data_IF_451307626453
#
_entry.id   IF_451307626453
#
_cell.length_a   1.000
_cell.length_b   1.000
_cell.length_c   1.000
_cell.angle_alpha   90.00
_cell.angle_beta   90.00
_cell.angle_gamma   90.00
#
_symmetry.space_group_name_H-M   'P 1'
#
loop_
_entity.id
_entity.type
_entity.pdbx_description
1 polymer ?
#
# COMPACT_ATOMS: atom_id res chain seq x y z
N UNK A 1 -28.98 -13.52 6.21
CA UNK A 1 -28.19 -12.76 5.43
C UNK A 1 -28.39 -12.98 4.44
N UNK A 2 -27.86 -12.14 3.52
CA UNK A 2 -27.55 -12.17 1.91
C UNK A 2 -26.23 -12.66 2.06
N UNK A 3 -25.61 -14.34 1.65
CA UNK A 3 -24.84 -14.76 1.50
C UNK A 3 -24.16 -13.94 -0.18
N UNK A 4 -23.66 -12.89 0.04
CA UNK A 4 -22.62 -12.22 -0.71
C UNK A 4 -21.38 -12.65 -1.20
N UNK A 5 -20.69 -13.02 -2.01
CA UNK A 5 -19.65 -13.14 -2.67
C UNK A 5 -19.03 -12.50 -3.58
N UNK A 6 -17.66 -11.66 -3.39
CA UNK A 6 -17.27 -10.82 -4.18
C UNK A 6 -15.61 -11.47 -4.21
N UNK A 7 -15.47 -11.65 -5.35
CA UNK A 7 -14.04 -12.24 -6.10
C UNK A 7 -13.06 -10.91 -6.11
N UNK A 8 -12.00 -11.31 -5.52
CA UNK A 8 -10.59 -10.39 -5.78
C UNK A 8 -9.71 -11.33 -6.54
N UNK A 9 -9.57 -11.31 -8.08
CA UNK A 9 -8.80 -12.32 -8.89
C UNK A 9 -9.52 -13.75 -8.46
N UNK A 10 -8.58 -14.60 -8.01
CA UNK A 10 -9.09 -15.78 -7.43
C UNK A 10 -9.35 -16.34 -6.02
N UNK A 11 -9.23 -14.66 -5.43
CA UNK A 11 -9.82 -14.91 -3.85
C UNK A 11 -11.01 -14.58 -3.60
N UNK A 12 -11.84 -15.73 -3.29
CA UNK A 12 -13.28 -15.32 -2.78
C UNK A 12 -13.64 -15.22 -1.36
N UNK A 13 -14.36 -13.75 -1.33
CA UNK A 13 -14.58 -13.10 -0.13
C UNK A 13 -16.07 -13.47 0.75
N UNK A 14 -15.97 -13.44 1.71
CA UNK A 14 -17.67 -13.62 1.95
C UNK A 14 -17.54 -14.62 4.03
N UNK A 15 -18.62 -14.62 4.10
CA UNK A 15 -19.03 -14.82 5.51
C UNK A 15 -18.83 -16.35 5.72
N UNK A 16 -18.85 -17.34 4.79
CA UNK A 16 -18.17 -18.57 4.69
C UNK A 16 -16.96 -18.88 4.19
N UNK A 17 -15.99 -18.19 4.26
CA UNK A 17 -14.94 -18.26 3.26
C UNK A 17 -13.98 -18.12 4.20
N UNK A 18 -12.77 -18.42 4.31
CA UNK A 18 -11.69 -18.21 4.80
C UNK A 18 -11.43 -16.67 5.06
N UNK A 19 -11.04 -16.18 5.90
CA UNK A 19 -11.08 -14.64 6.31
C UNK A 19 -9.24 -14.52 5.61
N UNK A 20 -9.43 -13.63 4.44
CA UNK A 20 -8.45 -12.54 3.47
C UNK A 20 -7.66 -11.45 4.31
N UNK A 21 -6.57 -12.04 4.74
CA UNK A 21 -5.61 -10.77 5.70
C UNK A 21 -4.88 -9.81 4.06
N UNK A 22 -4.89 -8.86 4.44
CA UNK A 22 -4.09 -7.78 3.70
C UNK A 22 -3.42 -7.49 4.45
N UNK A 23 -1.84 -7.65 3.99
CA UNK A 23 -0.52 -6.90 4.50
C UNK A 23 -0.53 -5.55 4.00
N UNK A 24 -1.00 -4.27 4.24
CA UNK A 24 -0.45 -3.36 4.12
C UNK A 24 0.89 -2.40 3.92
N UNK A 25 1.86 -2.52 2.48
CA UNK A 25 3.13 -2.04 2.68
C UNK A 25 2.71 -0.60 2.74
N UNK A 26 1.90 -0.08 1.87
CA UNK A 26 1.63 1.78 2.25
C UNK A 26 3.13 1.85 1.38
N UNK A 27 3.99 2.92 2.26
CA UNK A 27 4.59 3.35 1.56
C UNK A 27 6.17 3.07 3.03
N UNK A 28 6.24 1.91 3.19
CA UNK A 28 7.10 1.09 4.12
C UNK A 28 8.46 1.08 3.18
N UNK A 29 8.44 0.80 1.83
CA UNK A 29 9.61 1.13 0.92
C UNK A 29 10.44 2.10 0.73
N UNK A 30 9.69 3.68 1.17
CA UNK A 30 10.64 4.85 1.38
C UNK A 30 11.01 4.90 -0.14
N UNK A 31 10.03 4.94 -1.13
CA UNK A 31 10.31 5.04 -2.47
C UNK A 31 11.60 4.11 -3.19
N UNK A 32 11.82 3.39 -2.44
CA UNK A 32 12.49 2.31 -3.06
C UNK A 32 11.56 0.96 -3.73
N UNK A 33 12.15 1.18 -5.23
CA UNK A 33 11.53 -0.56 -5.69
C UNK A 33 12.09 -1.34 -5.30
N UNK A 34 13.13 -1.33 -4.68
CA UNK A 34 13.98 -2.83 -4.56
C UNK A 34 13.28 -3.22 -2.69
N UNK A 35 13.25 -1.97 -2.18
CA UNK A 35 12.31 -2.44 -0.71
C UNK A 35 11.25 -2.62 -1.01
N UNK A 36 10.78 -2.28 -1.95
CA UNK A 36 9.03 -2.97 -2.13
C UNK A 36 8.76 -4.09 -2.75
N UNK A 37 9.66 -4.88 -3.43
CA UNK A 37 9.97 -5.86 -4.18
C UNK A 37 10.10 -6.84 -2.80
N UNK A 38 11.00 -6.63 -2.02
CA UNK A 38 11.14 -7.17 -0.70
C UNK A 38 10.48 -7.21 0.31
N UNK A 39 9.66 -6.83 0.39
CA UNK A 39 8.19 -6.28 0.88
C UNK A 39 7.32 -7.33 0.44
N UNK A 40 7.12 -7.78 -1.07
CA UNK A 40 6.47 -8.53 -1.62
C UNK A 40 6.50 -9.74 -1.34
N UNK A 41 8.21 -10.14 -1.08
CA UNK A 41 8.82 -11.42 -0.81
C UNK A 41 8.42 -11.77 0.65
N UNK A 42 8.72 -10.93 1.61
CA UNK A 42 8.31 -10.95 2.89
C UNK A 42 6.81 -11.61 2.62
N UNK A 43 5.99 -10.87 2.40
CA UNK A 43 4.34 -11.14 2.41
C UNK A 43 4.09 -12.70 1.58
N UNK A 44 4.76 -13.06 0.77
CA UNK A 44 4.63 -14.04 0.15
C UNK A 44 5.06 -15.02 0.67
N UNK A 45 6.53 -14.88 1.57
CA UNK A 45 7.07 -16.21 2.50
C UNK A 45 6.34 -16.38 3.67
N UNK A 46 5.36 -15.01 3.62
CA UNK A 46 4.36 -15.44 5.40
C UNK A 46 3.26 -16.05 5.03
N UNK A 47 2.97 -16.36 3.58
CA UNK A 47 1.54 -17.00 3.17
C UNK A 47 0.40 -15.96 2.51
N UNK A 48 0.91 -14.54 2.48
CA UNK A 48 -0.50 -13.59 2.26
C UNK A 48 -0.26 -14.34 0.65
N UNK A 49 -1.71 -14.01 0.51
CA UNK A 49 -2.53 -13.89 -0.89
C UNK A 49 -2.37 -12.92 -1.67
N UNK A 50 -2.28 -11.66 -0.83
CA UNK A 50 -2.48 -10.27 -1.30
C UNK A 50 -1.67 -9.76 -0.61
N UNK A 51 -1.15 -8.58 -1.40
CA UNK A 51 -0.03 -7.67 -0.32
C UNK A 51 -0.89 -6.15 -1.42
N UNK A 52 -1.03 -4.72 -0.48
CA UNK A 52 -1.46 -3.43 -0.70
C UNK A 52 -0.48 -2.78 -0.65
N UNK A 53 -0.01 -1.59 -1.52
CA UNK A 53 0.61 -0.73 -1.65
C UNK A 53 -0.39 0.67 -1.65
N UNK A 54 0.61 1.82 -1.39
CA UNK A 54 -0.27 3.19 -1.64
C UNK A 54 0.31 3.80 -3.24
N UNK A 55 -0.37 3.91 -3.61
CA UNK A 55 -0.37 4.86 -5.03
C UNK A 55 -0.24 6.31 -4.63
N UNK A 56 0.67 7.13 -5.14
CA UNK A 56 0.76 8.31 -4.74
C UNK A 56 0.91 9.51 -6.02
N UNK A 57 -0.05 10.56 -5.89
CA UNK A 57 0.61 11.34 -7.28
C UNK A 57 0.74 12.86 -6.38
N UNK A 58 1.19 12.63 -5.65
CA UNK A 58 1.27 14.15 -4.67
C UNK A 58 0.85 15.57 -5.00
N UNK A 59 0.90 15.84 -6.63
CA UNK A 59 0.97 16.89 -7.27
C UNK A 59 -0.97 17.23 -7.57
N UNK A 60 -1.45 15.27 -7.78
CA UNK A 60 -2.76 15.07 -7.90
C UNK A 60 -3.57 15.21 -6.69
N UNK A 61 -3.09 14.71 -5.55
CA UNK A 61 -3.72 14.71 -4.25
C UNK A 61 -3.65 15.59 -3.14
N UNK A 62 -2.62 16.27 -3.03
CA UNK A 62 -2.33 17.17 -2.52
C UNK A 62 -1.93 18.68 -2.47
N UNK A 63 -2.61 19.72 -1.52
CA UNK A 63 -1.86 20.76 -1.51
C UNK A 63 -0.69 20.94 -1.10
N UNK A 64 0.37 21.61 -1.60
CA UNK A 64 1.54 21.79 -0.86
C UNK A 64 1.74 22.91 0.46
N UNK A 65 1.62 22.13 1.91
CA UNK A 65 1.67 23.00 2.58
C UNK A 65 2.84 22.50 3.70
N UNK A 66 2.42 22.95 4.91
CA UNK A 66 4.52 22.88 5.76
C UNK A 66 3.48 22.22 7.14
N UNK A 67 2.66 21.43 6.48
CA UNK A 67 1.41 20.33 7.57
C UNK A 67 2.75 19.35 7.99
N UNK A 68 2.71 19.13 9.11
CA UNK A 68 3.49 18.03 9.89
C UNK A 68 2.90 16.67 10.28
N UNK A 69 2.74 15.57 10.19
CA UNK A 69 2.08 15.19 10.96
C UNK A 69 2.28 14.55 12.67
N UNK A 70 1.72 15.05 13.28
CA UNK A 70 1.94 15.30 14.60
C UNK A 70 2.03 13.82 15.11
N UNK A 71 3.27 13.70 15.73
CA UNK A 71 3.50 12.11 16.78
C UNK A 71 4.02 11.29 15.72
N UNK A 72 4.45 11.36 14.32
CA UNK A 72 4.56 10.56 13.60
C UNK A 72 6.28 10.77 12.62
N UNK A 73 6.29 12.28 12.24
CA UNK A 73 7.44 12.68 11.36
C UNK A 73 7.54 13.75 12.10
N UNK A 74 9.42 14.76 11.96
CA UNK A 74 9.51 16.11 11.58
C UNK A 74 9.37 16.83 9.98
N UNK A 75 9.14 15.91 9.41
CA UNK A 75 9.35 15.93 7.95
C UNK A 75 7.59 16.35 7.61
N UNK A 76 7.50 17.72 6.50
CA UNK A 76 5.96 17.79 6.10
C UNK A 76 5.36 16.90 5.45
N UNK A 77 4.34 16.68 5.64
CA UNK A 77 2.94 15.55 4.95
C UNK A 77 3.32 15.20 3.37
N UNK A 78 3.91 16.34 2.88
CA UNK A 78 4.05 16.47 1.39
C UNK A 78 5.66 16.09 1.03
N UNK A 79 6.41 16.67 2.28
CA UNK A 79 7.86 15.85 1.41
C UNK A 79 8.04 14.36 1.99
N UNK A 80 7.16 13.73 2.97
CA UNK A 80 6.81 11.90 3.11
C UNK A 80 6.19 11.64 1.88
N UNK A 81 5.42 12.02 1.08
CA UNK A 81 4.51 11.62 0.47
C UNK A 81 5.67 11.72 -1.02
N UNK A 82 5.86 12.76 -1.44
CA UNK A 82 6.99 12.85 -2.89
C UNK A 82 8.66 12.07 -2.24
N UNK A 83 8.89 11.61 -1.35
CA UNK A 83 9.97 10.78 -1.13
C UNK A 83 9.17 9.26 -1.13
N UNK A 84 8.65 8.88 -0.59
CA UNK A 84 7.95 7.59 -0.63
C UNK A 84 7.19 7.34 -2.35
N UNK A 85 7.09 8.44 -3.09
CA UNK A 85 6.02 8.09 -4.00
C UNK A 85 6.99 6.57 -4.99
N UNK A 86 6.53 6.11 -5.40
CA UNK A 86 7.16 5.23 -6.75
C UNK A 86 6.48 5.70 -8.19
N UNK A 87 7.76 5.97 -8.87
CA UNK A 87 6.97 5.85 -10.43
C UNK A 87 5.93 5.51 -10.68
N UNK A 88 5.45 5.70 -12.48
CA UNK A 88 3.76 4.94 -12.29
C UNK A 88 4.73 3.39 -13.30
N UNK A 89 5.64 3.82 -14.13
CA UNK A 89 6.77 2.85 -14.74
C UNK A 89 7.27 1.98 -13.43
N UNK A 90 7.85 1.92 -12.51
CA UNK A 90 8.14 1.43 -11.19
C UNK A 90 7.06 0.49 -10.47
N UNK A 91 5.61 1.22 -10.20
CA UNK A 91 4.36 0.58 -9.74
C UNK A 91 4.49 -0.35 -10.90
N UNK A 92 4.30 -0.17 -11.83
CA UNK A 92 3.94 -1.27 -13.01
C UNK A 92 4.64 -2.82 -12.85
N UNK A 93 6.02 -2.72 -12.38
CA UNK A 93 6.82 -3.68 -12.63
C UNK A 93 6.55 -4.75 -11.73
#
# INVERSE_FOLDING_TARGET
>A
MKDTILSIGRIEIGLNHEPVIVPEAGINHEGSLEKALELVRAACSAGARVIKFQTHIPEEEMLKTDIVPEGISSETLWDIIERCSLTADEERR
#
